data_IF_933483773063
#
_entry.id   IF_933483773063
#
_cell.length_a   1.000
_cell.length_b   1.000
_cell.length_c   1.000
_cell.angle_alpha   90.00
_cell.angle_beta   90.00
_cell.angle_gamma   90.00
#
_symmetry.space_group_name_H-M   'P 1'
#
loop_
_entity.id
_entity.type
_entity.pdbx_description
1 polymer ?
#
# COMPACT_ATOMS: atom_id res chain seq x y z
N UNK A 1 -6.22 -9.88 3.55
CA UNK A 1 -6.25 -9.03 4.67
C UNK A 1 -5.17 -10.07 5.67
N UNK A 2 -3.71 -9.09 5.75
CA UNK A 2 -2.37 -10.25 6.45
C UNK A 2 -2.13 -9.21 6.82
N UNK A 3 -1.73 -9.51 8.48
CA UNK A 3 -1.53 -8.74 9.69
C UNK A 3 0.53 -9.41 9.71
N UNK A 4 1.34 -9.54 9.87
CA UNK A 4 2.17 -10.17 10.73
C UNK A 4 3.25 -9.05 11.73
N UNK A 5 3.13 -9.57 12.61
CA UNK A 5 3.86 -8.96 14.07
C UNK A 5 5.14 -10.22 13.94
N UNK A 6 6.54 -9.25 13.76
CA UNK A 6 7.50 -9.60 13.36
C UNK A 6 8.16 -9.49 15.03
N UNK A 7 8.23 -10.45 15.85
CA UNK A 7 9.33 -10.72 17.38
C UNK A 7 10.50 -10.29 16.89
N UNK A 8 11.16 -9.01 17.32
CA UNK A 8 12.81 -9.06 16.90
C UNK A 8 13.31 -8.85 18.59
N UNK A 9 14.20 -9.12 18.81
CA UNK A 9 14.36 -9.41 20.69
C UNK A 9 14.70 -8.27 21.67
N UNK A 10 14.03 -7.24 21.02
CA UNK A 10 14.19 -5.60 21.15
C UNK A 10 13.49 -4.81 21.10
N UNK A 11 12.68 -4.92 19.65
CA UNK A 11 11.27 -4.06 19.60
C UNK A 11 10.01 -4.77 18.77
N UNK A 12 9.33 -4.51 19.27
CA UNK A 12 7.71 -5.24 18.45
C UNK A 12 7.37 -4.82 16.94
N UNK A 13 7.39 -4.75 15.56
CA UNK A 13 7.01 -4.53 14.81
C UNK A 13 5.78 -5.15 14.17
N UNK A 14 5.30 -4.30 13.39
CA UNK A 14 3.44 -3.94 13.48
C UNK A 14 3.49 -4.10 11.62
N UNK A 15 3.86 -5.00 10.83
CA UNK A 15 3.41 -4.57 9.36
C UNK A 15 1.87 -5.32 9.23
N UNK A 16 1.38 -4.61 7.79
CA UNK A 16 -0.07 -4.32 7.62
C UNK A 16 -0.44 -4.11 6.36
N UNK A 17 -0.81 -4.92 5.49
CA UNK A 17 -1.83 -4.30 4.26
C UNK A 17 -2.96 -4.79 3.94
N UNK A 18 -3.73 -3.69 3.59
CA UNK A 18 -5.33 -3.66 4.09
C UNK A 18 -6.05 -2.08 3.75
N UNK A 19 -6.93 -2.16 4.03
CA UNK A 19 -8.28 -0.99 4.15
C UNK A 19 -7.60 0.19 5.17
N UNK A 20 -7.93 1.41 4.82
CA UNK A 20 -8.02 2.74 5.56
C UNK A 20 -8.24 2.48 6.70
N UNK A 21 -9.64 2.33 7.03
CA UNK A 21 -10.46 1.87 8.21
C UNK A 21 -9.92 0.84 9.16
N UNK A 22 -9.01 -0.20 8.90
CA UNK A 22 -8.66 -1.49 9.88
C UNK A 22 -6.95 -0.47 10.35
N UNK A 23 -6.58 0.00 9.24
CA UNK A 23 -5.10 0.23 9.61
C UNK A 23 -5.16 1.83 10.53
N UNK A 24 -6.15 2.35 10.72
CA UNK A 24 -6.72 3.37 11.62
C UNK A 24 -6.45 2.47 12.80
N UNK A 25 -7.41 1.84 13.01
CA UNK A 25 -7.88 0.86 14.42
C UNK A 25 -6.25 0.66 15.14
N UNK A 26 -5.79 0.02 14.38
CA UNK A 26 -3.96 -0.49 14.07
C UNK A 26 -3.41 0.53 14.77
N UNK A 27 -3.52 1.59 13.90
CA UNK A 27 -2.65 2.53 14.62
C UNK A 27 -2.80 2.81 16.18
N UNK A 28 -4.20 3.56 16.25
CA UNK A 28 -4.69 3.69 17.81
C UNK A 28 -3.81 2.78 18.36
N UNK A 29 -4.55 1.11 18.56
CA UNK A 29 -4.15 0.29 19.47
C UNK A 29 -2.24 0.07 19.53
N UNK A 30 -1.56 0.63 18.74
CA UNK A 30 -0.15 0.60 18.75
C UNK A 30 0.42 2.14 19.47
N UNK A 31 -0.73 3.17 19.49
CA UNK A 31 0.04 4.51 19.99
C UNK A 31 0.58 4.21 21.53
N UNK A 32 -0.16 3.01 21.99
CA UNK A 32 0.89 3.48 23.80
C UNK A 32 1.98 3.16 24.07
N UNK A 33 2.48 2.47 22.69
CA UNK A 33 3.75 1.50 23.04
C UNK A 33 4.90 1.73 22.05
N UNK A 34 5.96 1.41 21.81
CA UNK A 34 7.53 1.88 21.09
C UNK A 34 7.16 0.86 19.84
N UNK A 35 6.03 0.59 19.34
CA UNK A 35 6.13 -0.60 18.43
C UNK A 35 6.38 0.30 17.19
N UNK A 36 7.41 0.21 16.30
CA UNK A 36 6.82 0.34 14.84
C UNK A 36 6.52 -0.24 14.06
N UNK A 37 5.33 0.92 13.53
CA UNK A 37 4.15 0.19 12.26
C UNK A 37 4.61 0.82 10.75
N UNK A 38 4.05 -0.66 10.05
CA UNK A 38 4.21 -0.25 8.81
C UNK A 38 2.90 -0.80 7.78
N UNK A 39 2.52 0.67 7.31
CA UNK A 39 1.09 0.76 6.47
C UNK A 39 0.56 0.38 5.40
N UNK A 40 0.53 -0.95 4.26
CA UNK A 40 0.00 -0.56 2.86
C UNK A 40 -1.21 -0.42 2.68
N UNK A 41 -2.10 0.70 2.62
CA UNK A 41 -2.95 0.96 2.53
C UNK A 41 -3.59 1.29 1.03
N UNK A 42 -4.88 1.20 0.72
CA UNK A 42 -5.89 2.30 -0.42
C UNK A 42 -5.24 2.88 -0.98
N UNK A 43 -5.07 2.85 -2.03
CA UNK A 43 -4.41 4.05 -2.22
C UNK A 43 -4.47 3.85 -4.01
N UNK A 44 -5.26 5.15 -4.69
CA UNK A 44 -5.76 5.47 -6.08
C UNK A 44 -4.70 5.63 -6.46
N UNK A 45 -3.54 5.12 -7.46
CA UNK A 45 -2.64 5.17 -8.10
C UNK A 45 -2.89 5.99 -9.80
N UNK A 46 -3.06 7.61 -9.35
CA UNK A 46 -3.51 8.29 -10.82
C UNK A 46 -2.65 8.13 -11.86
N UNK A 47 -3.42 8.30 -13.18
CA UNK A 47 -1.74 7.94 -14.32
C UNK A 47 -2.71 9.48 -15.03
N UNK A 48 -1.76 10.23 -15.45
CA UNK A 48 -2.16 11.73 -15.91
C UNK A 48 -0.92 11.04 -17.39
N UNK A 49 -1.56 11.51 -18.35
CA UNK A 49 -1.10 11.62 -19.79
C UNK A 49 -1.18 13.07 -20.04
N UNK A 50 0.01 13.44 -20.98
CA UNK A 50 0.15 14.80 -21.72
C UNK A 50 0.22 15.20 -22.85
N UNK A 51 0.19 16.28 -23.65
CA UNK A 51 -0.33 16.08 -25.01
C UNK A 51 0.81 16.10 -26.03
N UNK A 52 1.66 15.83 -25.42
CA UNK A 52 3.36 15.74 -26.02
C UNK A 52 3.60 13.78 -25.98
N UNK A 53 2.62 13.25 -25.15
CA UNK A 53 2.78 11.57 -24.87
C UNK A 53 2.48 10.93 -26.24
N UNK A 54 3.13 9.60 -26.51
CA UNK A 54 3.42 9.14 -27.40
C UNK A 54 1.88 8.16 -26.82
N UNK A 55 0.59 8.62 -27.40
CA UNK A 55 -0.53 8.14 -27.05
C UNK A 55 -0.50 6.71 -26.99
N UNK A 56 -0.22 5.64 -28.07
CA UNK A 56 -0.32 4.03 -28.25
C UNK A 56 0.89 3.64 -27.24
N UNK A 57 1.78 4.22 -27.01
CA UNK A 57 2.64 3.54 -26.20
C UNK A 57 1.79 3.73 -24.41
N UNK A 58 1.41 5.07 -24.70
CA UNK A 58 0.27 5.60 -23.08
C UNK A 58 -0.48 4.49 -23.22
N UNK A 59 -1.34 3.88 -23.55
CA UNK A 59 -2.18 2.79 -23.70
C UNK A 59 -1.55 1.44 -23.48
N UNK A 60 -0.86 1.23 -24.20
CA UNK A 60 0.19 -0.17 -23.61
C UNK A 60 0.47 -0.20 -22.20
N UNK A 61 1.08 0.57 -21.78
CA UNK A 61 1.29 0.48 -20.25
C UNK A 61 0.49 1.43 -19.14
N UNK A 62 -0.57 1.91 -19.92
CA UNK A 62 -1.62 1.93 -18.57
C UNK A 62 -2.45 0.54 -18.88
N UNK A 63 -2.41 0.03 -19.57
CA UNK A 63 -3.25 -1.24 -19.76
C UNK A 63 -2.26 -2.51 -18.86
N UNK A 64 -1.16 -2.24 -19.11
CA UNK A 64 -0.49 -3.28 -18.32
C UNK A 64 -0.18 -3.35 -17.21
N UNK A 65 0.14 -1.78 -16.60
CA UNK A 65 -0.12 -1.14 -15.15
C UNK A 65 -1.60 -1.74 -14.60
N UNK A 66 -2.84 -1.25 -15.07
CA UNK A 66 -4.38 -1.94 -14.81
C UNK A 66 -4.37 -3.38 -14.71
N UNK A 67 -4.17 -4.08 -15.90
CA UNK A 67 -5.01 -5.15 -15.80
C UNK A 67 -3.59 -6.41 -15.38
N UNK A 68 -2.59 -6.20 -15.21
CA UNK A 68 -1.50 -7.13 -14.38
C UNK A 68 -1.84 -7.36 -13.06
N UNK A 69 -2.57 -6.63 -12.22
CA UNK A 69 -2.91 -6.39 -10.77
C UNK A 69 -3.97 -7.86 -10.48
N UNK A 70 -4.21 -9.01 -11.67
CA UNK A 70 -5.37 -9.65 -11.72
C UNK A 70 -4.81 -11.05 -12.05
N UNK A 71 -3.18 -11.13 -12.02
CA UNK A 71 -2.61 -12.53 -12.75
C UNK A 71 -2.04 -12.74 -11.48
#
# INVERSE_FOLDING_TARGET
MHIHIIHIPIRYKVSFTGSVPTARKIMSLCAAGPRAVSLELGGKSPLVVFDDAHIDAAVDWILTGMCHTLA
#
